data_IF_453880179019
#
_entry.id   IF_453880179019
#
_cell.length_a   1.000
_cell.length_b   1.000
_cell.length_c   1.000
_cell.angle_alpha   90.00
_cell.angle_beta   90.00
_cell.angle_gamma   90.00
#
_symmetry.space_group_name_H-M   'P 1'
#
loop_
_entity.id
_entity.type
_entity.pdbx_description
1 polymer ?
#
# COMPACT_ATOMS: atom_id res chain seq x y z
N UNK A 1 17.00 -20.72 -11.04
CA UNK A 1 16.01 -20.25 -11.23
C UNK A 1 15.79 -19.34 -9.62
N UNK A 2 15.45 -19.81 -8.26
CA UNK A 2 15.60 -19.08 -7.52
C UNK A 2 16.85 -18.33 -6.74
N UNK A 3 18.12 -18.34 -7.15
CA UNK A 3 19.09 -17.65 -7.21
C UNK A 3 19.49 -16.43 -8.15
N UNK A 4 18.39 -16.65 -9.29
CA UNK A 4 18.42 -15.55 -10.28
C UNK A 4 17.51 -14.61 -9.54
N UNK A 5 16.34 -14.92 -8.90
CA UNK A 5 14.71 -14.31 -8.53
C UNK A 5 15.22 -13.60 -7.33
N UNK A 6 16.45 -14.23 -6.38
CA UNK A 6 16.82 -13.35 -5.12
C UNK A 6 17.92 -12.41 -5.87
N UNK A 7 18.72 -12.68 -6.90
CA UNK A 7 19.65 -11.58 -7.43
C UNK A 7 18.74 -10.54 -7.59
N UNK A 8 16.98 -10.68 -8.64
CA UNK A 8 16.85 -9.65 -9.20
C UNK A 8 15.86 -8.79 -8.06
N UNK A 9 15.45 -9.48 -6.81
CA UNK A 9 14.72 -9.12 -5.70
C UNK A 9 16.15 -8.20 -5.06
N UNK A 10 17.39 -8.53 -4.77
CA UNK A 10 17.91 -7.65 -4.32
C UNK A 10 18.30 -6.43 -4.73
N UNK A 11 17.97 -6.30 -6.49
CA UNK A 11 18.88 -5.35 -7.26
C UNK A 11 17.35 -4.30 -7.22
N UNK A 12 16.50 -4.54 -7.71
CA UNK A 12 15.48 -4.01 -7.77
C UNK A 12 14.58 -3.37 -6.25
N UNK A 13 14.99 -4.06 -4.90
CA UNK A 13 14.87 -2.87 -3.95
C UNK A 13 15.35 -1.60 -3.91
N UNK A 14 16.78 -1.47 -3.73
CA UNK A 14 17.26 -0.32 -4.04
C UNK A 14 17.15 0.84 -5.69
N UNK A 15 16.75 -0.06 -6.54
CA UNK A 15 15.92 0.47 -7.70
C UNK A 15 14.69 1.25 -7.78
N UNK A 16 14.12 0.22 -7.03
CA UNK A 16 12.78 0.72 -6.27
C UNK A 16 12.62 2.41 -5.58
N UNK A 17 13.88 2.07 -4.79
CA UNK A 17 13.95 3.37 -3.58
C UNK A 17 14.39 4.72 -4.19
N UNK A 18 15.39 4.16 -5.13
CA UNK A 18 16.23 4.81 -5.97
C UNK A 18 15.52 6.11 -6.84
N UNK A 19 14.91 5.41 -7.25
CA UNK A 19 13.40 5.98 -9.15
C UNK A 19 12.88 6.70 -8.41
N UNK A 20 12.11 6.91 -7.28
CA UNK A 20 11.15 7.48 -6.42
C UNK A 20 11.56 8.85 -5.76
N UNK A 21 13.27 8.48 -5.57
CA UNK A 21 14.01 9.26 -4.66
C UNK A 21 14.48 10.30 -5.48
N UNK A 22 14.79 9.73 -6.76
CA UNK A 22 14.80 10.33 -8.17
C UNK A 22 13.99 11.63 -8.51
N UNK A 23 13.00 10.85 -8.73
CA UNK A 23 11.59 11.78 -8.63
C UNK A 23 11.56 13.29 -7.74
N UNK A 24 11.47 12.27 -6.63
CA UNK A 24 11.39 13.72 -5.40
C UNK A 24 12.74 14.78 -5.50
N UNK A 25 13.53 14.66 -5.96
CA UNK A 25 14.98 15.29 -5.88
C UNK A 25 14.77 16.58 -7.11
N UNK A 26 13.87 16.16 -7.92
CA UNK A 26 12.97 17.52 -8.73
C UNK A 26 12.57 18.41 -8.20
N UNK A 27 12.00 17.90 -6.97
CA UNK A 27 11.55 19.44 -6.23
C UNK A 27 12.71 19.79 -5.22
N UNK A 28 13.17 18.28 -4.33
CA UNK A 28 14.60 18.92 -2.93
C UNK A 28 15.18 19.79 -3.73
N UNK A 29 15.37 19.47 -4.47
CA UNK A 29 16.88 20.37 -5.00
C UNK A 29 16.75 21.94 -5.40
N UNK A 30 15.19 21.94 -5.61
CA UNK A 30 14.76 23.58 -6.19
C UNK A 30 15.06 24.91 -4.49
N UNK A 31 15.03 25.67 -5.09
CA UNK A 31 15.43 26.64 -3.96
C UNK A 31 13.68 27.33 -3.44
N UNK A 32 12.46 26.82 -4.24
CA UNK A 32 11.63 27.37 -4.13
C UNK A 32 11.12 26.63 -2.51
N UNK A 33 10.20 27.43 -1.77
CA UNK A 33 9.45 27.13 -0.34
C UNK A 33 8.67 26.51 -0.31
N UNK A 34 8.78 25.35 0.74
CA UNK A 34 8.19 24.27 1.20
C UNK A 34 8.75 23.36 -0.10
N UNK A 35 9.56 23.49 -1.01
CA UNK A 35 10.01 21.89 -1.78
C UNK A 35 11.42 22.11 -1.53
N UNK A 36 12.18 23.28 -0.80
CA UNK A 36 13.81 22.82 -0.80
C UNK A 36 13.57 22.20 0.97
N UNK A 37 13.75 20.93 0.66
CA UNK A 37 13.72 20.40 1.86
C UNK A 37 14.27 18.72 2.12
N UNK A 38 15.11 18.16 2.47
CA UNK A 38 15.96 16.75 2.85
C UNK A 38 14.80 15.69 2.62
N UNK A 39 13.73 16.06 3.87
CA UNK A 39 12.77 14.61 4.14
C UNK A 39 12.20 13.99 2.36
N UNK A 40 12.00 15.35 1.53
CA UNK A 40 11.28 14.44 0.60
C UNK A 40 11.55 12.97 0.00
N UNK A 41 13.09 12.65 -0.16
CA UNK A 41 13.52 11.81 -0.52
C UNK A 41 12.78 9.99 -0.47
N UNK A 42 12.91 10.16 1.32
CA UNK A 42 12.45 8.72 2.04
C UNK A 42 10.83 9.05 2.09
N UNK A 43 10.51 10.23 2.16
CA UNK A 43 9.05 10.35 1.92
C UNK A 43 8.22 10.03 0.74
N UNK A 44 8.86 10.42 -0.32
CA UNK A 44 7.91 9.92 -1.52
C UNK A 44 8.17 8.53 -1.73
N UNK A 45 9.19 7.73 -1.24
CA UNK A 45 9.00 6.33 -1.31
C UNK A 45 8.07 5.93 -0.62
N UNK A 46 7.86 6.41 0.65
CA UNK A 46 6.83 5.79 1.71
C UNK A 46 5.39 5.95 1.16
N UNK A 47 5.28 7.45 0.46
CA UNK A 47 4.13 7.39 -0.30
C UNK A 47 4.33 6.37 -1.07
N UNK A 48 5.09 6.31 -1.97
CA UNK A 48 4.66 5.32 -3.32
C UNK A 48 4.29 3.79 -2.85
N UNK A 49 5.15 3.47 -1.97
CA UNK A 49 4.31 2.11 -1.49
C UNK A 49 2.80 2.54 -0.83
N UNK A 50 2.69 3.39 0.07
CA UNK A 50 1.28 3.33 0.60
C UNK A 50 0.40 3.37 -0.53
N UNK A 51 0.43 4.41 -1.73
CA UNK A 51 -0.47 4.67 -2.78
C UNK A 51 -0.46 2.79 -3.65
N UNK A 52 1.28 2.75 -4.09
CA UNK A 52 0.77 1.21 -4.62
C UNK A 52 0.28 0.16 -3.92
N UNK A 53 0.30 0.03 -2.59
CA UNK A 53 -0.54 -0.90 -2.04
C UNK A 53 -2.01 -0.86 -2.03
N UNK A 54 -2.46 0.59 -1.88
CA UNK A 54 -4.09 1.17 -2.08
C UNK A 54 -4.47 0.32 -3.30
N UNK A 55 -3.63 0.74 -4.77
CA UNK A 55 -3.94 0.87 -5.93
C UNK A 55 -4.04 -0.92 -6.20
N UNK A 56 -2.90 -1.55 -5.38
CA UNK A 56 -3.63 -3.28 -5.36
C UNK A 56 -4.21 -3.80 -4.94
N UNK A 57 -4.88 -2.92 -3.78
CA UNK A 57 -5.96 -3.64 -3.15
C UNK A 57 -7.30 -3.33 -3.81
N UNK A 58 -7.39 -2.09 -4.36
CA UNK A 58 -8.34 -2.00 -5.17
C UNK A 58 -8.56 -3.08 -6.72
N UNK A 59 -7.38 -3.34 -6.95
CA UNK A 59 -7.68 -4.13 -7.98
C UNK A 59 -7.59 -5.42 -7.74
N UNK A 60 -7.33 -6.40 -6.88
CA UNK A 60 -7.09 -7.41 -6.40
C UNK A 60 -8.41 -7.80 -5.81
N UNK A 61 -9.13 -6.73 -4.56
CA UNK A 61 -10.31 -6.82 -4.44
C UNK A 61 -11.77 -7.11 -5.45
N UNK A 62 -11.87 -6.29 -6.69
CA UNK A 62 -12.13 -6.62 -7.86
C UNK A 62 -12.10 -7.79 -8.69
N UNK A 63 -10.72 -8.06 -8.75
CA UNK A 63 -9.93 -9.60 -9.55
C UNK A 63 -10.65 -10.76 -8.31
N UNK A 64 -10.70 -10.53 -7.02
CA UNK A 64 -11.09 -11.47 -6.38
C UNK A 64 -12.80 -12.06 -6.63
N UNK A 65 -13.50 -11.02 -6.68
CA UNK A 65 -14.72 -10.81 -6.94
C UNK A 65 -15.27 -11.23 -8.34
N UNK A 66 -14.40 -10.79 -9.33
CA UNK A 66 -14.99 -11.39 -10.76
C UNK A 66 -14.46 -12.51 -11.45
N UNK A 67 -13.26 -13.01 -11.05
CA UNK A 67 -12.58 -14.46 -11.33
C UNK A 67 -12.58 -15.31 -9.75
N UNK A 68 -13.43 -15.18 -9.07
CA UNK A 68 -13.71 -16.22 -7.99
C UNK A 68 -12.35 -16.92 -7.37
N UNK A 69 -11.44 -16.00 -7.66
CA UNK A 69 -10.46 -16.17 -6.61
C UNK A 69 -10.15 -15.85 -5.03
N UNK A 70 -11.57 -16.26 -4.37
CA UNK A 70 -11.87 -16.61 -2.86
C UNK A 70 -11.10 -16.99 -2.14
N UNK A 71 -10.51 -18.37 -2.42
CA UNK A 71 -9.46 -19.43 -2.05
C UNK A 71 -7.52 -18.94 -2.06
N UNK A 72 -7.70 -18.29 -2.83
CA UNK A 72 -6.37 -17.98 -3.38
C UNK A 72 -5.63 -16.66 -2.64
N UNK A 73 -7.08 -15.48 -2.84
CA UNK A 73 -6.66 -14.42 -2.34
C UNK A 73 -7.68 -14.09 -1.07
N UNK A 74 -6.74 -15.07 0.23
CA UNK A 74 -7.68 -14.91 1.64
C UNK A 74 -7.79 -13.72 2.12
N UNK A 75 -8.51 -13.62 3.35
CA UNK A 75 -9.08 -12.39 4.09
C UNK A 75 -8.22 -12.37 5.28
N UNK A 76 -6.33 -13.01 5.52
CA UNK A 76 -5.53 -12.91 5.54
C UNK A 76 -4.66 -12.24 4.99
N UNK A 77 -4.23 -11.99 3.56
CA UNK A 77 -3.60 -11.32 2.95
C UNK A 77 -4.13 -10.28 2.52
N UNK A 78 -5.23 -9.51 2.44
CA UNK A 78 -5.78 -8.30 2.74
C UNK A 78 -5.70 -7.58 3.72
N UNK A 79 -5.50 -8.26 5.07
CA UNK A 79 -5.43 -7.76 6.53
C UNK A 79 -3.87 -7.59 6.29
N UNK A 80 -2.98 -8.13 6.03
CA UNK A 80 -1.58 -8.24 5.92
C UNK A 80 -1.61 -6.91 5.38
N UNK A 81 -1.65 -6.95 3.99
CA UNK A 81 -1.66 -5.68 3.04
C UNK A 81 -2.19 -4.79 3.54
N UNK A 82 -3.68 -4.08 4.44
CA UNK A 82 -3.64 -3.52 5.48
C UNK A 82 -2.78 -2.83 6.41
N UNK A 83 -2.00 -3.70 6.96
CA UNK A 83 -0.95 -3.64 7.90
C UNK A 83 0.43 -2.93 7.55
N UNK A 84 0.58 -2.90 6.27
CA UNK A 84 1.43 -2.38 5.46
C UNK A 84 1.21 -0.79 5.26
N UNK A 85 0.15 -0.77 4.74
CA UNK A 85 -0.81 0.49 4.53
C UNK A 85 -0.85 1.24 6.08
N UNK A 86 -0.82 1.05 7.56
CA UNK A 86 -0.55 1.46 8.14
C UNK A 86 0.34 2.02 8.84
N UNK A 87 1.50 1.49 8.05
CA UNK A 87 2.71 1.63 8.62
C UNK A 87 3.37 2.66 7.79
N UNK A 88 3.34 2.58 6.54
CA UNK A 88 3.75 3.72 5.64
C UNK A 88 2.78 4.83 6.07
N UNK A 89 1.59 5.04 6.59
CA UNK A 89 0.30 5.97 6.69
C UNK A 89 1.12 6.52 7.76
N UNK A 90 1.78 5.89 8.79
CA UNK A 90 2.21 6.57 10.16
C UNK A 90 3.66 7.36 9.37
N UNK A 91 4.34 6.44 8.91
CA UNK A 91 5.85 7.61 8.14
C UNK A 91 5.47 8.40 7.63
N UNK A 92 4.38 8.20 6.62
CA UNK A 92 3.93 9.62 5.99
C UNK A 92 3.46 10.68 6.91
N UNK A 93 2.50 10.50 7.57
CA UNK A 93 1.98 11.38 8.62
C UNK A 93 2.79 12.25 9.74
N UNK A 94 4.09 11.70 10.31
CA UNK A 94 5.04 12.02 10.81
C UNK A 94 5.80 12.94 9.62
N UNK A 95 6.46 12.47 8.36
CA UNK A 95 6.55 13.60 7.74
C UNK A 95 5.65 14.68 7.13
N UNK A 96 4.10 14.76 7.35
CA UNK A 96 3.92 15.84 7.33
C UNK A 96 4.03 16.48 9.30
N UNK A 97 4.23 16.36 9.67
CA UNK A 97 4.02 16.67 10.99
C UNK A 97 5.57 17.40 11.17
N UNK A 98 6.54 16.76 10.68
CA UNK A 98 7.75 16.52 10.29
C UNK A 98 7.90 18.11 9.90
N UNK A 99 7.33 18.35 8.48
CA UNK A 99 7.43 19.85 7.77
C UNK A 99 6.58 20.95 8.24
N UNK A 100 5.78 20.51 9.24
CA UNK A 100 5.13 21.74 9.64
C UNK A 100 5.58 21.75 10.74
N UNK A 101 6.46 21.33 11.36
CA UNK A 101 7.02 21.47 12.94
C UNK A 101 8.57 22.51 12.15
N UNK A 102 9.07 22.08 10.97
CA UNK A 102 10.32 22.57 10.74
C UNK A 102 9.75 24.23 10.31
N UNK A 103 8.72 24.14 9.33
CA UNK A 103 8.37 25.74 8.76
C UNK A 103 8.09 26.29 9.91
N UNK A 104 7.38 25.95 11.43
CA UNK A 104 7.63 26.81 12.62
C UNK A 104 8.82 27.01 13.02
N UNK A 105 9.71 26.40 13.09
CA UNK A 105 11.16 26.40 13.63
C UNK A 105 12.27 26.97 13.05
N UNK A 106 12.48 27.21 11.06
CA UNK A 106 13.20 27.45 10.54
C UNK A 106 13.06 29.19 10.84
N UNK A 107 12.30 29.66 11.25
CA UNK A 107 11.90 31.27 11.51
C UNK A 107 12.12 31.82 10.32
N UNK A 108 12.03 31.19 8.65
CA UNK A 108 12.46 31.77 7.30
C UNK A 108 10.98 31.61 7.27
N UNK A 109 10.56 33.23 6.97
CA UNK A 109 8.76 33.88 6.77
C UNK A 109 8.21 32.97 5.15
N UNK A 110 8.97 33.14 4.44
CA UNK A 110 8.72 32.32 3.20
C UNK A 110 8.15 31.05 3.94
N UNK A 111 8.78 29.90 4.01
CA UNK A 111 8.42 28.84 4.40
C UNK A 111 7.58 29.12 5.57
N UNK A 112 7.54 29.70 6.65
CA UNK A 112 6.09 29.50 7.15
C UNK A 112 5.01 30.51 6.71
N UNK A 113 5.17 31.18 5.65
CA UNK A 113 4.04 31.80 5.15
C UNK A 113 3.48 30.35 4.12
N UNK A 114 4.33 29.37 3.59
CA UNK A 114 3.61 28.92 2.70
C UNK A 114 3.17 27.41 3.43
N UNK A 115 3.50 27.05 4.19
CA UNK A 115 2.57 25.94 5.20
C UNK A 115 1.06 26.74 5.82
N UNK A 116 0.99 28.02 6.14
CA UNK A 116 0.03 28.24 6.78
C UNK A 116 -0.83 28.63 5.36
N UNK A 117 -0.22 29.01 4.45
CA UNK A 117 -0.74 28.81 3.15
C UNK A 117 -1.55 27.76 2.84
N UNK A 118 -0.85 26.90 2.78
CA UNK A 118 -1.66 25.47 2.79
C UNK A 118 -2.79 25.52 4.02
N UNK A 119 -2.53 25.76 4.59
CA UNK A 119 -3.64 25.50 5.27
C UNK A 119 -4.79 26.71 5.50
N UNK A 120 -4.39 27.19 5.06
CA UNK A 120 -5.71 28.79 5.57
C UNK A 120 -6.10 29.51 4.19
N UNK A 121 -4.76 28.79 3.04
CA UNK A 121 -5.09 30.17 2.14
C UNK A 121 -6.54 29.19 0.73
N UNK A 122 -6.32 29.45 -0.47
CA UNK A 122 -7.07 29.39 -1.41
C UNK A 122 -7.27 27.81 -1.66
N UNK A 123 -6.31 27.25 -1.23
CA UNK A 123 -6.12 25.74 -1.60
C UNK A 123 -6.45 25.02 -0.83
N UNK A 124 -6.61 25.27 0.72
CA UNK A 124 -6.69 24.88 1.98
C UNK A 124 -7.82 23.56 2.18
N UNK A 125 -8.47 23.54 1.09
CA UNK A 125 -10.00 22.42 0.98
C UNK A 125 -8.83 21.24 0.47
N UNK A 126 -8.18 20.82 -0.22
CA UNK A 126 -7.08 19.75 -0.99
C UNK A 126 -6.45 19.75 0.36
N UNK A 127 -5.78 20.88 1.07
CA UNK A 127 -4.85 20.06 2.18
C UNK A 127 -5.34 19.65 3.11
N UNK A 128 -6.82 19.83 3.46
CA UNK A 128 -7.39 19.08 4.83
C UNK A 128 -8.34 17.61 3.76
N UNK A 129 -8.65 17.84 2.73
CA UNK A 129 -8.72 16.51 2.00
C UNK A 129 -7.26 15.55 2.07
N UNK A 130 -6.56 15.93 1.74
CA UNK A 130 -5.15 15.16 1.53
C UNK A 130 -4.64 14.54 3.00
N UNK A 131 -4.58 15.31 4.07
CA UNK A 131 -4.61 15.00 5.27
C UNK A 131 -5.41 14.10 6.01
N UNK A 132 -6.96 14.44 5.85
CA UNK A 132 -7.73 13.09 5.71
C UNK A 132 -8.00 12.28 5.40
N UNK A 133 -7.51 11.98 4.23
CA UNK A 133 -7.47 10.45 3.85
C UNK A 133 -6.46 9.38 3.71
N UNK A 134 -5.34 10.51 3.67
CA UNK A 134 -4.00 9.56 4.21
C UNK A 134 -3.86 9.90 5.55
N UNK A 135 -4.09 10.35 6.21
CA UNK A 135 -3.75 10.21 7.83
C UNK A 135 -4.83 9.68 8.54
N UNK A 136 -6.00 10.16 8.74
CA UNK A 136 -6.96 9.86 9.35
C UNK A 136 -7.97 8.51 8.68
N UNK A 137 -8.44 8.64 7.58
CA UNK A 137 -9.15 7.35 6.66
C UNK A 137 -8.11 6.58 7.01
N UNK A 138 -7.12 5.93 7.00
CA UNK A 138 -5.75 5.13 6.96
C UNK A 138 -5.92 4.43 8.42
N UNK A 139 -6.26 5.40 9.85
CA UNK A 139 -5.63 4.92 11.11
C UNK A 139 -7.01 3.73 11.24
N UNK A 140 -8.14 3.92 10.39
CA UNK A 140 -9.30 2.97 10.61
C UNK A 140 -9.17 1.75 10.70
N UNK A 141 -7.74 1.58 9.66
CA UNK A 141 -7.31 -0.27 9.72
C UNK A 141 -6.63 -0.88 10.99
N UNK A 142 -6.73 0.19 11.94
CA UNK A 142 -6.25 -0.35 13.56
C UNK A 142 -7.38 -1.19 13.81
N UNK A 143 -8.61 -1.21 13.56
CA UNK A 143 -9.80 -1.44 14.15
C UNK A 143 -9.51 -3.23 13.02
N UNK A 144 -9.49 -4.56 13.35
CA UNK A 144 -9.76 -5.50 12.90
C UNK A 144 -10.68 -5.97 12.43
N UNK A 145 -11.66 -5.43 12.78
CA UNK A 145 -13.22 -5.50 12.58
C UNK A 145 -13.40 -5.11 10.79
N UNK A 146 -12.75 -4.09 10.73
CA UNK A 146 -12.85 -3.00 9.78
C UNK A 146 -11.41 -3.58 8.27
N UNK A 147 -10.45 -4.12 9.05
CA UNK A 147 -9.82 -4.32 8.13
C UNK A 147 -10.19 -5.68 7.46
N UNK A 148 -11.15 -6.46 7.92
CA UNK A 148 -11.32 -8.01 7.79
C UNK A 148 -12.71 -8.03 6.68
N UNK A 149 -13.11 -6.84 6.64
CA UNK A 149 -14.61 -6.32 6.13
C UNK A 149 -13.88 -5.59 4.20
N UNK A 150 -13.98 -6.73 3.38
CA UNK A 150 -13.32 -6.56 2.03
C UNK A 150 -14.01 -5.60 1.54
N UNK A 151 -15.55 -5.39 1.60
CA UNK A 151 -16.09 -3.96 0.72
C UNK A 151 -15.50 -2.69 1.69
N UNK A 152 -15.40 -2.54 2.85
CA UNK A 152 -14.89 -1.60 3.93
C UNK A 152 -13.26 -0.92 3.03
N UNK A 153 -12.88 -2.12 2.97
CA UNK A 153 -11.14 -2.47 2.53
C UNK A 153 -10.97 -1.32 1.06
N UNK A 154 -12.00 -1.87 0.44
CA UNK A 154 -12.16 -1.45 -0.55
C UNK A 154 -12.64 0.37 -0.76
N UNK A 155 -13.18 0.55 -0.16
CA UNK A 155 -13.69 2.04 -0.11
C UNK A 155 -12.62 2.84 0.20
N UNK A 156 -11.98 2.60 1.35
CA UNK A 156 -11.04 2.99 1.99
C UNK A 156 -9.45 3.20 0.88
N UNK A 157 -9.36 1.75 0.12
CA UNK A 157 -8.09 2.11 -0.40
C UNK A 157 -8.61 3.22 -2.16
N UNK A 158 -9.39 3.49 -2.10
CA UNK A 158 -10.06 4.76 -3.23
C UNK A 158 -9.26 5.90 -2.19
N UNK A 159 -10.05 6.09 -1.49
CA UNK A 159 -9.55 7.09 -0.28
C UNK A 159 -8.17 7.67 -0.56
N UNK A 160 -7.44 6.55 -0.05
CA UNK A 160 -6.22 6.60 0.21
C UNK A 160 -5.48 7.04 -1.31
N UNK A 161 -5.62 6.55 -2.32
CA UNK A 161 -5.25 6.89 -3.46
C UNK A 161 -5.55 8.95 -4.16
N UNK A 162 -7.07 8.71 -3.69
CA UNK A 162 -7.75 10.07 -4.33
C UNK A 162 -6.48 11.00 -3.29
N UNK A 163 -6.40 10.86 -2.06
CA UNK A 163 -5.51 11.23 -0.65
C UNK A 163 -3.86 12.08 -1.62
N UNK A 164 -3.55 11.19 -1.98
CA UNK A 164 -1.99 10.58 -2.95
C UNK A 164 -2.30 11.80 -3.88
N UNK A 165 -2.92 11.13 -4.37
CA UNK A 165 -2.83 12.43 -5.59
C UNK A 165 -3.60 13.85 -5.66
N UNK A 166 -3.93 14.04 -3.83
CA UNK A 166 -3.99 15.90 -3.49
C UNK A 166 -2.82 15.85 -2.43
N UNK A 167 -2.07 14.99 -2.42
CA UNK A 167 -0.53 15.00 -1.76
C UNK A 167 0.37 15.72 -2.84
N UNK A 168 0.37 15.11 -4.33
CA UNK A 168 1.22 15.72 -5.01
C UNK A 168 0.74 17.35 -5.58
N UNK A 169 -0.57 17.15 -5.80
CA UNK A 169 -1.18 18.21 -6.04
C UNK A 169 -0.87 19.64 -5.11
N UNK A 170 -0.73 19.17 -3.98
CA UNK A 170 -0.24 20.38 -2.71
C UNK A 170 0.72 20.50 -3.40
N UNK A 171 1.56 20.10 -3.05
CA UNK A 171 3.42 20.04 -2.66
C UNK A 171 3.72 20.72 -4.35
N UNK A 172 3.07 20.48 -5.36
CA UNK A 172 3.35 20.90 -6.78
C UNK A 172 2.58 22.61 -6.70
N UNK A 173 1.31 22.77 -6.73
CA UNK A 173 0.36 23.53 -6.87
C UNK A 173 0.38 25.08 -5.79
N UNK A 174 0.63 24.70 -4.63
CA UNK A 174 0.58 24.96 -3.52
C UNK A 174 2.18 26.15 -3.11
N UNK A 175 2.67 25.49 -3.35
CA UNK A 175 4.34 26.13 -3.14
C UNK A 175 4.47 27.22 -4.45
N UNK A 176 4.12 27.10 -5.64
CA UNK A 176 3.78 27.58 -6.97
C UNK A 176 3.33 28.70 -6.92
N UNK A 177 1.57 28.58 -6.95
CA UNK A 177 0.92 29.63 -7.04
C UNK A 177 1.47 31.06 -6.25
N UNK A 178 2.00 30.29 -4.92
CA UNK A 178 2.30 31.67 -3.73
C UNK A 178 3.78 31.95 -3.38
N UNK A 179 4.88 32.24 -4.17
CA UNK A 179 6.31 32.05 -4.01
C UNK A 179 6.71 33.54 -3.25
N UNK A 180 8.20 33.73 -3.78
CA UNK A 180 8.91 34.69 -3.01
C UNK A 180 8.16 35.99 -3.53
N UNK A 181 7.64 36.44 -4.61
CA UNK A 181 7.02 37.83 -4.90
C UNK A 181 5.79 37.87 -5.16
N UNK A 182 4.99 38.39 -4.44
CA UNK A 182 3.35 38.88 -4.57
C UNK A 182 2.75 39.38 -5.73
N UNK A 183 3.82 39.73 -6.95
CA UNK A 183 3.38 40.24 -8.16
C UNK A 183 2.97 38.96 -9.02
N UNK A 184 3.58 37.95 -8.34
CA UNK A 184 3.52 36.59 -9.43
C UNK A 184 2.57 35.70 -9.05
N UNK A 185 2.14 36.19 -8.31
CA UNK A 185 0.67 35.37 -7.48
C UNK A 185 -0.43 35.09 -8.45
N UNK A 186 -0.38 33.51 -9.08
CA UNK A 186 -1.51 33.56 -9.81
C UNK A 186 -2.26 31.98 -9.21
N UNK A 187 -3.83 31.97 -9.84
CA UNK A 187 -4.26 31.16 -9.11
C UNK A 187 -4.19 30.06 -10.43
N UNK A 188 -4.37 28.37 -10.05
CA UNK A 188 -4.19 27.43 -11.01
C UNK A 188 -5.99 26.75 -11.20
N UNK A 189 -6.39 26.76 -12.40
CA UNK A 189 -7.59 26.01 -12.48
C UNK A 189 -7.27 25.64 -13.44
N UNK A 190 -7.94 24.16 -13.78
CA UNK A 190 -7.28 23.30 -14.88
C UNK A 190 -8.48 23.22 -15.82
N UNK A 191 -7.44 23.16 -17.19
CA UNK A 191 -7.92 22.94 -18.21
C UNK A 191 -8.94 21.25 -18.55
N UNK A 192 -9.79 21.66 -19.61
CA UNK A 192 -10.40 20.69 -19.76
C UNK A 192 -9.76 19.70 -20.78
N UNK A 193 -8.79 20.31 -21.35
CA UNK A 193 -7.29 18.89 -22.01
C UNK A 193 -6.45 18.00 -20.60
N UNK A 194 -6.25 19.41 -19.48
CA UNK A 194 -5.52 18.54 -18.58
C UNK A 194 -6.61 17.10 -17.89
N UNK A 195 -7.40 17.92 -17.77
CA UNK A 195 -8.70 16.79 -17.07
C UNK A 195 -8.80 15.15 -18.47
N UNK A 196 -9.32 15.54 -19.14
CA UNK A 196 -9.59 14.67 -20.63
C UNK A 196 -8.14 14.20 -20.00
N UNK A 197 -6.57 14.49 -20.38
CA UNK A 197 -5.34 13.32 -20.62
C UNK A 197 -5.28 12.84 -19.40
N UNK A 198 -5.69 12.93 -18.26
CA UNK A 198 -5.66 12.32 -16.56
C UNK A 198 -6.49 11.06 -16.69
N UNK A 199 -8.04 11.77 -17.19
CA UNK A 199 -8.69 10.32 -17.60
C UNK A 199 -8.61 9.26 -18.84
N UNK A 200 -8.00 9.84 -19.80
CA UNK A 200 -6.96 8.82 -20.81
C UNK A 200 -6.25 8.32 -20.60
N UNK A 201 -5.33 8.52 -19.38
CA UNK A 201 -4.48 7.29 -18.56
C UNK A 201 -5.03 6.76 -18.30
N UNK A 202 -6.38 7.11 -17.56
CA UNK A 202 -6.65 5.47 -16.64
C UNK A 202 -7.36 4.47 -17.61
N UNK A 203 -8.54 5.24 -18.75
CA UNK A 203 -8.28 4.34 -20.06
C UNK A 203 -6.89 3.60 -20.96
N UNK A 204 -6.05 4.00 -20.72
CA UNK A 204 -4.70 3.37 -21.43
C UNK A 204 -4.53 2.37 -20.17
N UNK A 205 -4.68 2.75 -19.17
CA UNK A 205 -4.17 1.81 -17.98
C UNK A 205 -5.13 0.28 -17.66
N UNK A 206 -6.76 0.31 -17.39
CA UNK A 206 -7.17 -0.26 -17.72
C UNK A 206 -7.15 -0.75 -18.87
N UNK A 207 -7.24 -0.52 -19.93
CA UNK A 207 -6.78 -1.32 -21.12
C UNK A 207 -5.63 -2.31 -21.35
N UNK A 208 -4.61 -2.06 -20.58
CA UNK A 208 -3.34 -2.99 -20.83
C UNK A 208 -3.49 -3.60 -19.64
N UNK A 209 -4.24 -3.47 -18.52
CA UNK A 209 -4.16 -4.24 -17.27
C UNK A 209 -5.66 -5.06 -17.55
N UNK A 210 -6.54 -5.09 -18.26
CA UNK A 210 -7.53 -6.07 -18.99
C UNK A 210 -6.64 -6.84 -19.65
N UNK A 211 -6.26 -6.62 -20.71
CA UNK A 211 -5.18 -7.65 -21.72
C UNK A 211 -4.26 -8.41 -21.01
N UNK A 212 -3.59 -7.87 -19.91
CA UNK A 212 -2.59 -8.77 -19.30
C UNK A 212 -3.40 -9.48 -18.31
N UNK A 213 -4.84 -9.45 -18.10
CA UNK A 213 -5.14 -10.33 -17.16
C UNK A 213 -6.00 -11.32 -18.01
N UNK A 214 -6.09 -11.02 -19.12
CA UNK A 214 -6.96 -12.10 -20.39
C UNK A 214 -5.88 -13.28 -20.78
N UNK A 215 -4.79 -12.58 -20.85
CA UNK A 215 -3.31 -13.36 -21.95
C UNK A 215 -2.76 -13.89 -20.99
N UNK A 216 -2.35 -13.44 -19.83
CA UNK A 216 -1.54 -14.07 -18.66
C UNK A 216 -2.09 -13.99 -17.90
N UNK A 217 -1.27 -15.43 -16.85
CA UNK A 217 -2.05 -16.16 -15.77
C UNK A 217 -1.81 -15.17 -14.56
N UNK A 218 -3.13 -14.80 -13.85
CA UNK A 218 -3.55 -13.42 -12.80
C UNK A 218 -2.68 -14.09 -12.01
N UNK A 219 -2.22 -15.17 -11.36
CA UNK A 219 -1.59 -15.70 -10.25
C UNK A 219 -0.62 -16.40 -10.76
N UNK A 220 0.62 -16.23 -10.17
CA UNK A 220 2.05 -16.95 -10.02
C UNK A 220 2.19 -18.34 -9.74
N UNK A 221 1.38 -19.42 -10.27
CA UNK A 221 1.08 -21.05 -10.09
C UNK A 221 2.27 -21.44 -9.83
N UNK A 222 3.60 -21.06 -10.42
CA UNK A 222 4.93 -21.92 -10.25
C UNK A 222 4.77 -21.71 -8.49
N UNK A 223 4.88 -20.50 -8.02
CA UNK A 223 5.14 -20.32 -6.74
C UNK A 223 4.53 -21.12 -5.20
N UNK A 224 2.52 -20.16 -5.74
CA UNK A 224 1.84 -20.90 -5.05
C UNK A 224 1.99 -22.37 -4.59
N UNK A 225 1.99 -23.32 -6.15
CA UNK A 225 2.35 -24.83 -5.66
C UNK A 225 4.01 -25.07 -4.72
N UNK A 226 5.15 -23.83 -5.07
CA UNK A 226 6.05 -24.74 -4.19
C UNK A 226 5.76 -24.39 -2.33
N UNK A 227 4.96 -23.04 -2.20
CA UNK A 227 4.94 -22.96 -0.99
C UNK A 227 4.23 -23.44 -0.35
N UNK A 228 3.16 -24.16 -1.27
CA UNK A 228 1.97 -24.99 -0.77
C UNK A 228 2.39 -26.42 -0.60
N UNK A 229 3.80 -27.11 -0.85
CA UNK A 229 4.29 -28.66 -0.46
C UNK A 229 5.37 -27.83 0.35
N UNK A 230 6.09 -26.74 0.56
CA UNK A 230 6.96 -26.32 2.00
C UNK A 230 5.90 -26.52 3.25
N UNK A 231 4.52 -25.75 3.11
CA UNK A 231 3.86 -25.50 4.13
C UNK A 231 3.36 -26.98 4.58
N UNK A 232 2.93 -27.77 3.77
CA UNK A 232 3.06 -29.51 4.15
C UNK A 232 3.85 -29.82 4.33
N UNK A 233 5.09 -30.10 3.75
CA UNK A 233 6.56 -30.82 5.04
C UNK A 233 6.34 -29.89 6.27
N UNK A 234 6.42 -29.37 6.50
CA UNK A 234 6.22 -28.72 7.83
C UNK A 234 5.28 -29.10 8.88
N UNK A 235 4.55 -29.59 8.22
CA UNK A 235 3.19 -29.96 8.86
C UNK A 235 3.20 -31.35 9.44
N UNK A 236 4.34 -31.99 8.70
CA UNK A 236 4.56 -33.03 8.90
C UNK A 236 5.89 -33.73 9.89
N UNK A 237 6.34 -32.48 10.69
CA UNK A 237 7.35 -32.78 11.33
C UNK A 237 6.18 -33.27 12.73
N UNK A 238 6.71 -34.45 13.62
CA UNK A 238 6.29 -35.50 14.26
C UNK A 238 5.63 -34.55 15.59
N UNK A 239 4.54 -34.70 15.82
CA UNK A 239 3.81 -34.36 16.70
C UNK A 239 3.93 -35.56 17.60
N UNK A 240 4.60 -34.66 19.06
CA UNK A 240 4.62 -35.04 20.06
C UNK A 240 3.96 -36.64 20.76
N UNK A 241 4.47 -37.71 19.95
CA UNK A 241 3.50 -38.76 20.73
C UNK A 241 3.55 -38.68 22.07
N UNK A 242 1.81 -37.92 22.49
CA UNK A 242 1.35 -37.90 24.32
C UNK A 242 1.80 -39.27 24.69
N UNK A 243 2.56 -40.14 25.02
CA UNK A 243 2.28 -40.71 26.19
C UNK A 243 0.97 -40.67 27.09
N UNK A 244 0.09 -40.36 26.36
CA UNK A 244 -1.31 -40.91 27.27
C UNK A 244 -2.04 -42.10 26.87
N UNK A 245 -1.77 -43.35 27.42
CA UNK A 245 -2.21 -44.96 27.68
C UNK A 245 -3.89 -44.67 27.18
N UNK A 246 -3.54 -45.60 26.05
CA UNK A 246 -4.49 -46.21 26.17
C UNK A 246 -4.81 -47.64 26.73
N UNK A 247 -5.46 -48.13 27.15
CA UNK A 247 -5.92 -49.29 28.16
C UNK A 247 -5.81 -50.50 26.80
N UNK A 248 -5.06 -52.03 27.38
CA UNK A 248 -5.06 -52.65 26.24
C UNK A 248 -6.65 -53.39 26.18
N UNK A 249 -6.91 -53.18 24.79
CA UNK A 249 -7.88 -54.32 24.53
C UNK A 249 -7.42 -55.85 25.05
N UNK A 250 -7.84 -56.32 25.61
CA UNK A 250 -7.43 -57.71 26.16
C UNK A 250 -8.36 -58.89 24.94
N UNK A 251 -7.25 -59.57 23.49
CA UNK A 251 -7.40 -60.29 23.24
C UNK A 251 -8.03 -61.91 23.92
N UNK A 252 -9.39 -61.99 24.41
CA UNK A 252 -9.45 -63.01 24.93
C UNK A 252 -9.51 -64.10 23.37
N UNK A 253 -8.67 -65.18 23.70
CA UNK A 253 -8.51 -66.28 22.99
C UNK A 253 -9.57 -66.80 23.36
N UNK A 254 -10.55 -67.76 22.84
CA UNK A 254 -11.33 -68.72 23.10
C UNK A 254 -11.04 -69.95 22.73
N UNK A 255 -10.00 -70.17 23.55
CA UNK A 255 -9.52 -72.01 22.89
C UNK A 255 -11.05 -73.03 23.64
N UNK A 256 -10.79 -74.28 23.10
CA UNK A 256 -11.70 -75.05 23.14
C UNK A 256 -13.34 -75.19 22.98
N UNK A 257 -13.63 -76.00 21.98
CA UNK A 257 -14.69 -77.59 22.05
C UNK A 257 -14.67 -77.96 20.83
N UNK A 258 -13.66 -78.98 20.45
CA UNK A 258 -13.52 -80.61 20.82
C UNK A 258 -14.76 -81.46 20.12
N UNK A 259 -14.60 -82.42 18.77
CA UNK A 259 -15.22 -83.57 18.86
C UNK A 259 -16.70 -83.70 18.40
N UNK A 260 -16.44 -84.32 17.36
CA UNK A 260 -16.97 -85.85 16.95
C UNK A 260 -17.75 -85.78 15.44
N UNK A 261 -16.96 -86.98 14.60
CA UNK A 261 -17.25 -88.48 13.64
C UNK A 261 -17.64 -87.23 12.38
#
# INVERSE_FOLDING_TARGET
>A
YETVYMLLAALATPLVLSVHSIVSMDFATSVIPGWHTTIFPPYFVAGAVFSGFAMVLTLMLIARKVMNYTEYITIDHIEKMCKVIIVTSGIVGIAYATEMFMAWYSVNEYERFTFINRAMGPYAWAYWTMVTCNVFISQLFWFKKLRRTVWFVFVVSIFINIGMWFERFVIIVTSLHRDFLPSSWAMYTPTVIEIATFAGTFGLFFTAFLLFARFVPFIAISEVKGVLSEGRHTQEWPQKKSSLQQPAVVEQEAVVEETGR
#
